data_IF_989073258721
#
_entry.id   IF_989073258721
#
_cell.length_a   1.000
_cell.length_b   1.000
_cell.length_c   1.000
_cell.angle_alpha   90.00
_cell.angle_beta   90.00
_cell.angle_gamma   90.00
#
_symmetry.space_group_name_H-M   'P 1'
#
loop_
_entity.id
_entity.type
_entity.pdbx_description
1 polymer ?
#
# COMPACT_ATOMS: atom_id res chain seq x y z
N UNK A 1 76.14 -46.86 -16.83
CA UNK A 1 74.31 -47.29 -16.64
C UNK A 1 73.77 -46.58 -15.26
N UNK A 2 73.26 -45.39 -15.53
CA UNK A 2 72.26 -44.93 -14.44
C UNK A 2 71.06 -44.75 -14.89
N UNK A 3 70.16 -45.84 -13.46
CA UNK A 3 68.85 -45.35 -13.94
C UNK A 3 68.16 -44.33 -13.37
N UNK A 4 67.31 -43.52 -13.72
CA UNK A 4 66.94 -42.40 -12.94
C UNK A 4 65.22 -42.45 -13.06
N UNK A 5 65.21 -42.75 -11.72
CA UNK A 5 63.48 -43.12 -11.34
C UNK A 5 62.82 -42.15 -11.13
N UNK A 6 61.73 -41.88 -12.18
CA UNK A 6 60.71 -40.63 -12.56
C UNK A 6 59.24 -41.01 -11.31
N UNK A 7 59.47 -40.10 -10.08
CA UNK A 7 58.20 -40.42 -9.20
C UNK A 7 57.01 -38.82 -9.69
N UNK A 8 56.08 -39.36 -10.55
CA UNK A 8 54.84 -38.83 -10.56
C UNK A 8 54.73 -38.33 -9.57
N UNK A 9 54.12 -37.18 -8.87
CA UNK A 9 53.56 -36.52 -7.94
C UNK A 9 51.67 -36.36 -8.80
N UNK A 10 50.77 -37.19 -7.74
CA UNK A 10 49.60 -37.38 -7.81
C UNK A 10 49.18 -36.16 -7.27
N UNK A 11 48.96 -34.83 -7.63
CA UNK A 11 47.88 -34.03 -6.94
C UNK A 11 46.71 -34.31 -7.16
N UNK A 12 45.81 -34.76 -6.36
CA UNK A 12 44.46 -34.79 -5.65
C UNK A 12 44.09 -33.65 -6.03
N UNK A 13 43.27 -33.04 -6.76
CA UNK A 13 42.75 -31.76 -6.73
C UNK A 13 41.52 -32.48 -5.45
N UNK A 14 41.14 -32.27 -4.88
CA UNK A 14 39.72 -32.20 -3.81
C UNK A 14 39.52 -30.84 -4.35
N UNK A 15 38.30 -30.92 -5.28
CA UNK A 15 37.32 -30.16 -5.63
C UNK A 15 36.11 -29.60 -3.97
N UNK A 16 36.60 -28.76 -3.08
CA UNK A 16 36.06 -28.27 -2.19
C UNK A 16 34.67 -27.82 -3.18
N UNK A 17 33.52 -28.28 -3.08
CA UNK A 17 32.07 -27.72 -3.54
C UNK A 17 32.09 -27.08 -2.12
N UNK A 18 31.64 -25.76 -2.20
CA UNK A 18 31.18 -24.54 -1.05
C UNK A 18 30.28 -24.81 -1.05
N UNK A 19 29.73 -25.13 0.39
CA UNK A 19 28.44 -25.59 0.79
C UNK A 19 27.35 -24.23 0.16
N UNK A 20 26.62 -24.83 -0.72
CA UNK A 20 25.78 -23.76 -1.33
C UNK A 20 25.05 -23.41 -0.06
N UNK A 21 25.38 -21.61 0.23
CA UNK A 21 24.95 -21.20 1.37
C UNK A 21 23.11 -20.62 0.76
N UNK A 22 22.52 -21.39 1.68
CA UNK A 22 20.49 -21.34 1.50
C UNK A 22 20.78 -19.62 1.81
N UNK A 23 20.29 -18.84 1.29
CA UNK A 23 19.48 -17.44 1.77
C UNK A 23 18.39 -17.66 2.38
N UNK A 24 17.71 -18.56 2.60
CA UNK A 24 16.70 -18.61 3.32
C UNK A 24 15.34 -19.85 3.29
N UNK A 25 15.35 -20.16 3.98
CA UNK A 25 13.78 -21.22 3.94
C UNK A 25 12.42 -20.40 4.41
N UNK A 26 11.14 -21.00 3.03
CA UNK A 26 9.65 -20.42 3.03
C UNK A 26 9.27 -21.78 3.29
N UNK A 27 8.46 -21.90 4.30
CA UNK A 27 7.16 -23.14 4.93
C UNK A 27 6.36 -22.63 4.98
N UNK A 28 5.43 -23.77 3.64
CA UNK A 28 4.40 -23.49 3.63
C UNK A 28 3.04 -24.56 3.79
N UNK A 29 2.20 -24.59 4.33
CA UNK A 29 0.94 -25.69 5.38
C UNK A 29 0.13 -25.33 4.36
N UNK A 30 0.14 -26.68 3.53
CA UNK A 30 -1.45 -26.59 3.14
C UNK A 30 -2.57 -27.19 4.17
N UNK A 31 -1.90 -27.67 5.48
CA UNK A 31 -2.99 -28.35 6.58
C UNK A 31 -3.59 -26.64 7.45
N UNK A 32 -3.14 -25.66 7.15
CA UNK A 32 -3.86 -24.65 8.50
C UNK A 32 -3.84 -23.44 7.07
N UNK A 33 -5.12 -23.07 7.42
CA UNK A 33 -5.56 -21.96 6.05
C UNK A 33 -6.01 -21.30 7.17
N UNK A 34 -5.37 -20.24 6.69
CA UNK A 34 -6.24 -18.05 7.42
C UNK A 34 -7.21 -17.41 6.81
N UNK A 35 -7.74 -18.09 6.29
CA UNK A 35 -8.89 -17.56 5.40
C UNK A 35 -8.73 -16.76 3.85
N UNK A 36 -9.67 -15.93 3.57
CA UNK A 36 -10.18 -16.12 2.17
C UNK A 36 -9.03 -15.36 1.27
N UNK A 37 -8.42 -15.25 0.23
CA UNK A 37 -7.40 -14.32 -0.78
C UNK A 37 -8.88 -13.25 -0.14
N UNK A 38 -8.03 -11.66 -0.04
CA UNK A 38 -8.89 -10.74 0.04
C UNK A 38 -7.97 -9.67 -1.10
N UNK A 39 -7.76 -9.71 -1.64
CA UNK A 39 -6.69 -8.91 -2.39
C UNK A 39 -6.38 -7.23 -1.78
N UNK A 40 -6.14 -7.39 -0.67
CA UNK A 40 -6.04 -6.06 0.31
C UNK A 40 -4.68 -5.21 0.03
N UNK A 41 -3.87 -5.57 -0.61
CA UNK A 41 -2.59 -5.22 -1.42
C UNK A 41 -2.87 -4.54 -2.52
N UNK A 42 -4.32 -4.37 -2.76
CA UNK A 42 -3.95 -3.72 -4.48
C UNK A 42 -4.93 -2.79 -4.80
N UNK A 43 -4.91 -1.82 -4.05
CA UNK A 43 -5.38 -0.39 -3.79
C UNK A 43 -3.79 0.46 -5.07
N UNK A 44 -4.54 1.35 -5.45
CA UNK A 44 -3.80 3.02 -5.78
C UNK A 44 -3.84 4.36 -5.58
N UNK A 45 -2.74 4.70 -5.61
CA UNK A 45 -2.85 6.17 -5.07
C UNK A 45 -2.77 6.73 -6.03
N UNK A 46 -3.84 7.71 -6.93
CA UNK A 46 -3.81 8.40 -8.04
C UNK A 46 -3.48 8.36 -9.35
N UNK A 47 -2.68 7.08 -9.59
CA UNK A 47 -1.87 5.83 -10.39
C UNK A 47 -2.58 5.87 -11.65
N UNK A 48 -3.97 6.60 -11.31
CA UNK A 48 -4.59 6.20 -13.03
C UNK A 48 -5.92 7.45 -13.30
N UNK A 49 -5.33 7.87 -14.62
CA UNK A 49 -6.00 8.84 -14.91
C UNK A 49 -7.25 9.02 -16.32
N UNK A 50 -7.77 9.67 -16.56
CA UNK A 50 -9.26 9.39 -17.12
C UNK A 50 -9.16 8.73 -18.52
N UNK A 51 -8.21 8.99 -19.20
CA UNK A 51 -7.48 8.14 -19.95
C UNK A 51 -6.21 7.23 -20.50
N UNK A 52 -5.54 7.38 -19.41
CA UNK A 52 -4.52 6.85 -18.72
C UNK A 52 -4.27 5.92 -17.56
N UNK A 53 -3.43 4.88 -17.80
CA UNK A 53 -3.51 3.98 -18.95
C UNK A 53 -4.47 3.37 -19.16
N UNK A 54 -4.25 2.71 -20.54
CA UNK A 54 -5.34 2.17 -21.20
C UNK A 54 -5.70 0.88 -20.08
N UNK A 55 -7.11 0.57 -20.20
CA UNK A 55 -7.57 -0.18 -19.59
C UNK A 55 -7.06 -1.88 -19.77
N UNK A 56 -6.68 -2.60 -20.72
CA UNK A 56 -5.76 -3.63 -21.09
C UNK A 56 -4.40 -3.76 -20.08
N UNK A 57 -4.18 -2.38 -19.58
CA UNK A 57 -2.69 -2.62 -18.13
C UNK A 57 -3.42 -2.36 -16.75
N UNK A 58 -4.92 -1.95 -17.18
CA UNK A 58 -5.85 -2.16 -15.51
C UNK A 58 -5.98 -3.47 -15.36
N UNK A 59 -6.93 -3.83 -16.45
CA UNK A 59 -8.07 -4.85 -15.87
C UNK A 59 -7.30 -6.20 -15.36
N UNK A 60 -6.01 -6.20 -15.95
CA UNK A 60 -5.36 -7.59 -15.32
C UNK A 60 -4.96 -7.77 -13.96
N UNK A 61 -4.91 -6.24 -13.42
CA UNK A 61 -4.66 -6.11 -12.24
C UNK A 61 -5.89 -6.04 -11.00
N UNK A 62 -7.14 -6.16 -11.34
CA UNK A 62 -8.06 -6.40 -10.56
C UNK A 62 -8.02 -5.39 -9.77
N UNK A 63 -7.65 -4.06 -9.57
CA UNK A 63 -7.84 -2.85 -8.23
C UNK A 63 -8.73 -2.95 -7.50
N UNK A 64 -8.64 -3.06 -6.04
CA UNK A 64 -9.74 -3.24 -5.12
C UNK A 64 -10.02 -1.90 -4.50
N UNK A 65 -8.81 -1.33 -4.23
CA UNK A 65 -9.50 -0.22 -3.93
C UNK A 65 -8.56 1.35 -4.68
N UNK A 66 -8.90 2.36 -4.57
CA UNK A 66 -8.14 3.83 -5.55
C UNK A 66 -8.44 4.94 -4.30
N UNK A 67 -7.20 5.55 -4.15
CA UNK A 67 -7.14 6.91 -3.17
C UNK A 67 -6.82 8.11 -4.11
N UNK A 68 -7.56 9.18 -4.09
CA UNK A 68 -7.20 10.32 -4.65
C UNK A 68 -7.92 11.31 -4.12
N UNK A 69 -7.52 12.65 -4.62
CA UNK A 69 -8.17 13.68 -4.36
C UNK A 69 -9.18 14.08 -5.03
N UNK A 70 -10.24 15.28 -5.12
CA UNK A 70 -11.76 14.71 -5.64
C UNK A 70 -11.35 14.90 -6.81
N UNK A 71 -10.76 15.99 -7.53
CA UNK A 71 -10.42 15.77 -9.17
C UNK A 71 -10.24 14.51 -10.07
N UNK A 72 -9.16 13.79 -9.20
CA UNK A 72 -9.11 12.19 -9.80
C UNK A 72 -10.03 11.45 -9.45
N UNK A 73 -10.77 11.57 -7.92
CA UNK A 73 -11.70 10.08 -7.90
C UNK A 73 -12.95 10.57 -8.79
N UNK A 74 -13.25 12.09 -8.78
CA UNK A 74 -14.54 12.20 -9.45
C UNK A 74 -14.31 11.77 -11.45
N UNK A 75 -12.99 12.39 -11.35
CA UNK A 75 -13.23 12.30 -13.16
C UNK A 75 -12.69 10.28 -13.84
N UNK A 76 -12.23 9.83 -12.60
CA UNK A 76 -12.05 8.39 -12.41
C UNK A 76 -12.85 7.07 -12.27
N UNK A 77 -13.81 7.46 -11.55
CA UNK A 77 -14.72 6.97 -10.89
C UNK A 77 -15.34 5.66 -12.18
N UNK A 78 -16.30 5.68 -12.45
CA UNK A 78 -16.89 4.98 -13.61
C UNK A 78 -15.70 3.78 -14.32
N UNK A 79 -14.77 4.64 -14.33
CA UNK A 79 -13.77 3.99 -14.87
C UNK A 79 -13.02 2.78 -14.09
N UNK A 80 -12.94 3.38 -12.90
CA UNK A 80 -12.26 2.37 -11.72
C UNK A 80 -13.00 1.54 -11.25
N UNK A 81 -14.35 2.05 -11.61
CA UNK A 81 -15.45 0.56 -10.97
C UNK A 81 -15.77 -0.47 -11.52
N UNK A 82 -15.33 0.07 -13.17
CA UNK A 82 -15.56 -0.82 -14.22
C UNK A 82 -14.33 -1.85 -14.25
N UNK A 83 -12.97 -1.29 -13.86
CA UNK A 83 -12.16 -2.43 -13.62
C UNK A 83 -11.96 -3.24 -12.22
N UNK A 84 -12.89 -2.73 -11.30
CA UNK A 84 -13.69 -4.01 -9.79
C UNK A 84 -13.07 -3.06 -8.59
N UNK A 85 -12.78 -2.02 -9.08
CA UNK A 85 -12.45 -1.06 -7.67
C UNK A 85 -13.73 -0.88 -6.81
N UNK A 86 -14.17 -1.18 -5.71
CA UNK A 86 -15.07 -1.02 -5.00
C UNK A 86 -14.90 -0.46 -3.47
N UNK A 87 -13.78 0.23 -3.66
CA UNK A 87 -13.60 1.42 -2.22
C UNK A 87 -12.65 2.42 -2.95
N UNK A 88 -13.14 3.46 -2.57
CA UNK A 88 -13.04 4.89 -3.01
C UNK A 88 -12.91 5.45 -1.97
N UNK A 89 -11.24 6.20 -1.65
CA UNK A 89 -11.08 7.26 -0.38
C UNK A 89 -10.98 8.38 -1.56
N UNK A 90 -11.72 9.30 -1.04
CA UNK A 90 -11.09 10.93 -1.22
C UNK A 90 -11.09 11.88 -0.56
N UNK A 91 -9.95 12.20 -0.65
CA UNK A 91 -9.14 13.29 -0.29
C UNK A 91 -9.68 14.51 -0.39
N UNK A 92 -9.69 15.39 0.67
CA UNK A 92 -10.14 16.87 0.51
C UNK A 92 -9.21 17.82 0.55
N UNK A 93 -8.46 17.66 1.74
CA UNK A 93 -7.50 18.52 2.20
C UNK A 93 -5.95 18.12 1.80
N UNK A 94 -4.95 18.83 0.96
CA UNK A 94 -3.45 18.67 1.28
C UNK A 94 -2.72 19.42 1.80
N UNK A 95 -1.33 19.54 2.24
CA UNK A 95 -0.52 20.72 2.54
C UNK A 95 -0.33 21.87 1.30
N UNK A 96 -0.65 21.94 0.39
CA UNK A 96 -0.58 22.62 -1.14
C UNK A 96 -2.01 22.67 -2.02
N UNK A 97 -2.19 23.77 -2.62
CA UNK A 97 -3.52 24.31 -3.23
C UNK A 97 -3.50 23.58 -4.51
N UNK A 98 -3.85 23.07 -5.05
CA UNK A 98 -4.14 22.30 -6.57
C UNK A 98 -5.50 22.70 -6.81
N UNK A 99 -5.67 24.03 -7.69
CA UNK A 99 -7.02 24.08 -8.07
C UNK A 99 -8.03 23.66 -8.96
N UNK A 100 -7.16 22.64 -10.30
CA UNK A 100 -7.77 21.68 -10.76
C UNK A 100 -7.65 20.44 -10.59
N UNK A 101 -6.82 20.34 -9.51
CA UNK A 101 -7.97 19.02 -8.64
C UNK A 101 -8.08 19.15 -7.59
N UNK A 102 -9.19 20.23 -7.60
CA UNK A 102 -9.86 19.90 -6.38
C UNK A 102 -9.51 19.85 -4.92
N UNK A 103 -8.18 20.27 -4.49
CA UNK A 103 -7.38 20.09 -3.40
C UNK A 103 -7.86 21.03 -2.37
N UNK A 104 -7.53 21.42 -1.23
CA UNK A 104 -7.48 22.42 -0.48
C UNK A 104 -6.75 22.62 0.17
N UNK A 105 -6.13 23.29 0.27
CA UNK A 105 -4.76 23.88 1.13
C UNK A 105 -4.76 24.28 2.39
N UNK A 106 -4.68 22.81 3.82
CA UNK A 106 -4.26 22.84 4.98
C UNK A 106 -3.89 23.56 5.36
N UNK A 107 -2.91 24.70 5.55
CA UNK A 107 -2.44 25.44 6.16
C UNK A 107 -3.25 26.89 5.94
N UNK A 108 -4.03 26.93 5.00
CA UNK A 108 -5.41 28.02 5.11
C UNK A 108 -6.56 27.92 6.22
N UNK A 109 -6.83 26.37 6.48
CA UNK A 109 -7.89 26.41 7.30
C UNK A 109 -8.06 27.06 8.66
N UNK A 110 -8.78 27.79 8.84
CA UNK A 110 -9.43 28.57 10.02
C UNK A 110 -8.20 29.85 10.57
N UNK A 111 -7.80 29.77 9.36
CA UNK A 111 -6.78 31.54 9.83
C UNK A 111 -7.80 32.61 10.23
N UNK A 112 -6.97 33.05 10.89
CA UNK A 112 -8.06 34.40 11.74
C UNK A 112 -9.45 33.57 12.29
N UNK A 113 -9.18 32.44 12.60
CA UNK A 113 -10.99 32.19 13.47
C UNK A 113 -11.72 31.57 12.31
N UNK A 114 -11.21 32.30 10.99
CA UNK A 114 -12.87 31.46 9.67
C UNK A 114 -12.58 30.57 8.95
N UNK A 115 -13.38 29.89 9.13
CA UNK A 115 -13.52 27.97 8.87
C UNK A 115 -14.37 28.19 7.87
N UNK A 116 -14.93 29.18 7.20
CA UNK A 116 -15.85 29.42 6.11
C UNK A 116 -15.41 28.59 4.85
N UNK A 117 -14.35 29.40 4.30
CA UNK A 117 -13.61 29.09 2.92
C UNK A 117 -13.64 27.60 3.34
N UNK A 118 -12.77 26.62 4.07
CA UNK A 118 -12.93 24.95 4.69
C UNK A 118 -14.09 24.34 4.25
N UNK A 119 -15.24 24.70 4.95
CA UNK A 119 -16.80 24.63 5.10
C UNK A 119 -17.29 24.54 3.71
N UNK A 120 -17.21 25.33 2.71
CA UNK A 120 -17.04 25.67 1.02
C UNK A 120 -17.06 24.91 0.76
N UNK A 121 -15.40 24.49 0.52
CA UNK A 121 -14.87 23.05 0.23
C UNK A 121 -15.78 22.08 0.45
N UNK A 122 -15.68 21.32 1.51
CA UNK A 122 -16.27 20.29 1.69
C UNK A 122 -17.63 19.92 2.04
N UNK A 123 -18.82 21.43 1.47
CA UNK A 123 -19.95 21.25 0.89
C UNK A 123 -19.93 21.20 -0.61
N UNK A 124 -19.04 22.06 -1.74
CA UNK A 124 -19.31 21.78 -2.79
C UNK A 124 -18.60 20.44 -3.11
N UNK A 125 -17.66 19.73 -2.61
CA UNK A 125 -17.07 18.13 -2.82
C UNK A 125 -18.54 17.34 -2.44
N UNK A 126 -19.02 17.79 -1.19
CA UNK A 126 -20.53 16.89 -0.45
C UNK A 126 -21.53 16.77 -2.01
N UNK A 127 -21.73 17.99 -2.29
CA UNK A 127 -22.84 18.26 -3.82
C UNK A 127 -22.29 17.65 -4.45
N UNK A 128 -20.90 17.88 -5.13
CA UNK A 128 -20.84 16.59 -6.41
C UNK A 128 -21.21 15.44 -6.37
N UNK A 129 -20.32 14.70 -5.01
CA UNK A 129 -20.76 13.35 -4.76
C UNK A 129 -22.19 12.64 -4.86
N UNK A 130 -22.87 14.07 -4.13
CA UNK A 130 -24.67 13.30 -3.90
C UNK A 130 -25.47 13.30 -5.59
N UNK A 131 -24.80 14.54 -6.27
CA UNK A 131 -25.06 14.55 -7.45
C UNK A 131 -24.92 13.54 -8.36
N UNK A 132 -24.00 13.01 -8.14
CA UNK A 132 -23.43 12.00 -8.77
C UNK A 132 -23.43 10.53 -8.57
N UNK A 133 -24.46 10.58 -7.14
CA UNK A 133 -24.69 9.25 -6.40
C UNK A 133 -23.29 8.47 -6.17
N UNK A 134 -21.82 8.71 -6.07
CA UNK A 134 -20.91 8.09 -6.08
C UNK A 134 -20.80 7.75 -4.20
N UNK A 135 -20.32 6.64 -4.00
CA UNK A 135 -19.84 5.84 -3.36
C UNK A 135 -18.74 6.11 -2.31
N UNK A 136 -17.94 6.82 -1.55
CA UNK A 136 -16.89 7.02 -1.48
C UNK A 136 -16.48 6.91 0.34
N UNK A 137 -15.54 6.74 0.49
CA UNK A 137 -15.50 6.90 1.97
C UNK A 137 -14.14 8.31 1.95
N UNK A 138 -14.75 9.25 3.17
CA UNK A 138 -14.36 10.46 3.28
C UNK A 138 -12.77 10.49 4.02
N UNK A 139 -11.37 11.07 3.06
CA UNK A 139 -10.13 11.22 3.91
C UNK A 139 -9.85 12.57 3.65
N UNK A 140 -10.42 13.43 5.45
CA UNK A 140 -10.15 14.75 5.20
C UNK A 140 -9.00 15.28 5.09
N UNK A 141 -7.95 14.82 5.42
CA UNK A 141 -6.80 15.37 5.20
C UNK A 141 -5.46 14.06 4.86
N UNK A 142 -4.79 14.58 4.03
CA UNK A 142 -3.64 14.11 3.59
C UNK A 142 -2.25 14.88 4.39
N UNK A 143 -1.36 13.51 5.26
CA UNK A 143 -0.11 14.34 5.96
C UNK A 143 -0.23 15.38 6.54
N UNK A 144 -1.49 15.40 7.51
CA UNK A 144 -1.54 16.55 8.14
C UNK A 144 -0.23 17.07 9.29
N UNK A 145 0.18 16.06 9.44
CA UNK A 145 1.50 16.33 10.21
C UNK A 145 2.57 16.89 9.40
N UNK A 146 2.41 17.27 8.15
CA UNK A 146 3.76 17.79 7.37
C UNK A 146 3.18 19.38 7.11
N UNK A 147 1.73 20.04 7.68
CA UNK A 147 1.52 21.24 8.17
C UNK A 147 3.09 21.88 8.08
N UNK A 148 2.48 23.27 8.03
CA UNK A 148 3.37 23.84 8.83
C UNK A 148 3.39 24.21 10.68
N UNK A 149 2.07 23.92 11.04
CA UNK A 149 1.71 23.54 12.42
C UNK A 149 1.18 22.23 12.42
N UNK A 150 2.06 21.55 12.57
CA UNK A 150 1.56 19.71 12.61
C UNK A 150 0.13 19.65 13.21
N UNK A 151 -0.70 18.31 12.85
CA UNK A 151 -2.14 17.95 12.98
C UNK A 151 -2.14 18.30 14.57
N UNK A 152 -0.87 17.36 15.27
CA UNK A 152 -0.94 17.47 16.65
C UNK A 152 -1.04 18.44 17.76
N UNK A 153 -0.33 19.60 17.24
CA UNK A 153 0.27 20.90 17.40
C UNK A 153 -0.77 22.26 17.55
N UNK A 154 -1.55 21.79 16.54
CA UNK A 154 -2.69 22.34 15.68
C UNK A 154 -4.09 22.48 16.07
N UNK A 155 -4.29 23.35 17.16
CA UNK A 155 -5.53 23.17 17.58
C UNK A 155 -6.35 23.65 16.33
N UNK A 156 -6.65 24.68 15.40
CA UNK A 156 -6.55 25.26 14.28
C UNK A 156 -7.05 23.82 13.58
N UNK A 157 -6.57 22.95 12.82
CA UNK A 157 -6.01 21.87 11.94
C UNK A 157 -7.30 20.56 12.90
N UNK A 158 -7.39 20.87 14.25
CA UNK A 158 -7.87 19.75 14.77
C UNK A 158 -9.41 20.26 14.94
N UNK A 159 -9.48 21.60 14.77
CA UNK A 159 -10.72 22.11 14.84
C UNK A 159 -12.02 22.21 13.41
N UNK A 160 -11.12 22.24 12.32
CA UNK A 160 -10.87 22.01 11.32
C UNK A 160 -11.49 20.36 10.70
N UNK A 161 -10.98 19.60 11.25
CA UNK A 161 -11.07 18.18 11.08
C UNK A 161 -12.70 17.71 11.94
N UNK A 162 -12.96 18.44 12.82
CA UNK A 162 -14.38 18.29 14.00
C UNK A 162 -15.20 18.99 12.64
N UNK A 163 -14.97 19.72 12.15
CA UNK A 163 -16.06 21.12 11.40
C UNK A 163 -16.37 19.95 10.05
N UNK A 164 -15.16 19.43 9.62
CA UNK A 164 -15.10 18.75 8.50
C UNK A 164 -16.47 17.18 8.72
N UNK A 165 -15.68 16.34 9.98
CA UNK A 165 -16.02 15.19 10.44
C UNK A 165 -17.96 15.49 10.55
N UNK A 166 -17.96 16.54 11.01
CA UNK A 166 -19.69 16.40 11.57
C UNK A 166 -20.16 17.09 10.10
N UNK A 167 -20.02 18.25 9.44
CA UNK A 167 -20.43 18.30 8.21
C UNK A 167 -20.36 17.35 7.21
N UNK A 168 -20.06 16.41 7.02
CA UNK A 168 -20.01 15.09 6.31
C UNK A 168 -21.22 14.32 6.70
N UNK A 169 -21.09 14.16 8.56
CA UNK A 169 -21.88 13.09 8.85
C UNK A 169 -23.46 13.64 8.77
N UNK A 170 -23.46 14.73 9.27
CA UNK A 170 -24.43 15.60 9.04
C UNK A 170 -25.57 15.64 7.71
N UNK A 171 -24.59 16.00 6.57
CA UNK A 171 -25.33 15.46 5.16
C UNK A 171 -25.28 13.89 4.55
N UNK A 172 -24.78 12.99 4.82
CA UNK A 172 -24.86 11.91 4.62
C UNK A 172 -24.65 11.02 5.65
N UNK A 173 -25.58 10.57 6.50
CA UNK A 173 -25.53 10.34 7.68
C UNK A 173 -24.49 8.85 7.47
N UNK A 174 -25.00 8.12 6.57
CA UNK A 174 -23.88 6.78 6.64
C UNK A 174 -22.51 6.98 5.77
N UNK A 175 -22.11 8.13 5.92
CA UNK A 175 -20.44 8.32 4.97
C UNK A 175 -19.76 7.91 6.34
N UNK A 176 -18.94 7.19 5.47
CA UNK A 176 -17.55 6.50 6.49
C UNK A 176 -16.36 7.74 6.13
N UNK A 177 -15.51 8.41 7.23
CA UNK A 177 -14.41 9.00 7.25
C UNK A 177 -13.52 7.70 7.43
N UNK A 178 -12.16 7.64 6.58
CA UNK A 178 -11.22 7.29 6.73
C UNK A 178 -10.15 8.78 7.57
N UNK A 179 -9.11 8.48 7.87
CA UNK A 179 -8.01 9.01 8.87
C UNK A 179 -7.48 8.97 9.89
N UNK A 180 -6.43 9.58 10.33
CA UNK A 180 -6.11 11.11 10.21
C UNK A 180 -4.96 10.92 9.03
N UNK A 181 -4.50 9.70 7.84
CA UNK A 181 -3.45 9.80 7.33
C UNK A 181 -2.45 10.07 6.48
N UNK A 182 -1.44 9.84 8.36
CA UNK A 182 -0.38 10.65 8.47
C UNK A 182 0.34 10.06 7.85
N UNK A 183 1.70 10.85 7.91
CA UNK A 183 2.85 10.07 7.00
C UNK A 183 3.53 9.68 8.08
N UNK A 184 4.21 9.68 9.46
CA UNK A 184 4.16 9.29 10.45
C UNK A 184 3.41 8.30 11.08
N UNK A 185 3.44 7.07 11.49
CA UNK A 185 2.89 6.05 12.55
C UNK A 185 2.83 6.69 14.16
N UNK A 186 4.30 7.24 14.11
CA UNK A 186 4.04 7.25 15.95
C UNK A 186 3.38 8.47 16.15
N UNK A 187 2.92 9.22 15.47
CA UNK A 187 1.95 10.67 15.74
C UNK A 187 0.33 10.14 15.38
N UNK A 188 -0.29 8.84 15.05
CA UNK A 188 -0.88 8.41 15.09
C UNK A 188 -2.26 8.62 16.10
N UNK A 189 -1.46 7.71 17.16
CA UNK A 189 -2.34 7.25 18.63
C UNK A 189 -2.77 8.46 19.25
N UNK A 190 -2.14 9.64 19.35
CA UNK A 190 -2.08 11.37 20.04
C UNK A 190 -3.45 11.84 19.26
N UNK A 191 -3.68 11.56 17.88
CA UNK A 191 -4.81 11.61 16.84
C UNK A 191 -6.24 11.08 17.48
N UNK A 192 -5.79 9.89 17.58
CA UNK A 192 -6.37 9.33 18.03
C UNK A 192 -7.82 9.07 19.15
N UNK A 193 -6.86 9.58 20.33
CA UNK A 193 -7.12 10.02 22.02
C UNK A 193 -8.06 11.46 21.84
N UNK A 194 -7.24 12.08 20.95
CA UNK A 194 -7.97 13.48 20.79
C UNK A 194 -9.13 13.23 20.08
N UNK A 195 -9.85 12.41 19.12
CA UNK A 195 -10.72 12.61 18.26
C UNK A 195 -11.81 11.63 18.62
N UNK A 196 -11.21 10.50 19.84
CA UNK A 196 -12.14 9.73 20.79
C UNK A 196 -12.77 11.06 22.08
N UNK A 197 -11.97 11.78 22.44
CA UNK A 197 -12.50 12.39 23.15
C UNK A 197 -13.40 14.01 22.95
N UNK A 198 -13.18 13.97 21.31
CA UNK A 198 -14.11 14.88 20.48
C UNK A 198 -15.08 14.71 19.92
N UNK A 199 -15.63 12.88 19.95
CA UNK A 199 -16.54 12.52 19.38
C UNK A 199 -16.57 12.44 17.92
N UNK A 200 -15.01 12.33 17.41
CA UNK A 200 -15.19 12.53 16.19
C UNK A 200 -13.69 11.59 15.46
N UNK A 201 -14.31 10.71 16.26
CA UNK A 201 -13.21 9.01 15.57
C UNK A 201 -13.06 8.92 14.16
N UNK A 202 -12.01 8.59 13.66
CA UNK A 202 -12.75 7.88 12.16
C UNK A 202 -12.93 6.53 11.83
N UNK A 203 -14.22 6.37 11.03
CA UNK A 203 -14.45 4.99 10.85
C UNK A 203 -13.74 4.18 10.43
N UNK A 204 -12.58 4.53 9.45
CA UNK A 204 -11.63 3.87 9.39
C UNK A 204 -10.22 4.57 9.48
N UNK A 205 -9.09 4.07 10.68
CA UNK A 205 -8.32 4.59 10.55
C UNK A 205 -6.94 4.43 9.34
N UNK A 206 -5.98 5.63 8.92
CA UNK A 206 -5.26 5.08 8.12
C UNK A 206 -4.11 6.04 8.68
N UNK A 207 -2.98 5.68 8.28
CA UNK A 207 -1.78 6.19 8.39
C UNK A 207 -0.89 5.50 6.99
N UNK A 208 0.37 6.45 6.93
CA UNK A 208 0.93 6.61 5.12
C UNK A 208 2.55 4.93 6.41
N UNK A 209 2.85 4.00 5.14
CA UNK A 209 4.21 2.99 5.74
C UNK A 209 5.20 2.57 4.32
N UNK A 210 5.91 3.18 4.58
CA UNK A 210 7.26 2.96 3.89
C UNK A 210 8.13 2.45 4.35
N UNK A 211 8.38 1.71 5.61
CA UNK A 211 9.28 0.81 6.24
C UNK A 211 9.14 -0.54 5.20
N UNK A 212 10.05 -1.34 5.23
CA UNK A 212 10.11 -2.84 5.29
C UNK A 212 9.06 -3.31 5.56
N UNK A 213 8.12 -4.46 5.06
CA UNK A 213 7.28 -5.36 5.09
C UNK A 213 7.28 -6.05 6.82
N UNK A 214 8.28 -6.21 7.43
CA UNK A 214 8.59 -6.82 8.52
C UNK A 214 8.01 -5.62 9.83
N UNK A 215 8.07 -4.53 9.58
CA UNK A 215 7.76 -2.82 9.83
C UNK A 215 6.20 -2.46 9.93
N UNK A 216 5.85 -2.90 8.77
CA UNK A 216 4.32 -3.01 7.76
C UNK A 216 3.56 -4.04 9.09
N UNK A 217 3.91 -4.91 9.35
CA UNK A 217 3.06 -6.00 10.16
C UNK A 217 3.45 -5.33 11.61
N UNK A 218 4.16 -5.14 11.64
CA UNK A 218 4.78 -4.58 12.90
C UNK A 218 3.40 -3.53 13.45
N UNK A 219 3.57 -2.56 12.58
CA UNK A 219 2.95 -1.23 12.89
C UNK A 219 1.24 -1.26 12.88
N UNK A 220 1.08 -2.60 11.94
CA UNK A 220 -0.57 -3.12 12.20
C UNK A 220 -0.89 -4.04 13.27
N UNK A 221 -0.32 -4.48 13.92
CA UNK A 221 -0.45 -5.24 14.79
C UNK A 221 -0.66 -4.46 15.88
N UNK A 222 0.16 -3.24 16.66
CA UNK A 222 0.31 -2.68 17.15
C UNK A 222 -0.81 -1.39 17.18
N UNK A 223 -1.35 -1.25 16.25
CA UNK A 223 -2.19 -0.53 15.85
C UNK A 223 -3.63 -0.97 16.63
N UNK A 224 -3.58 -2.74 15.80
CA UNK A 224 -4.73 -3.42 16.19
C UNK A 224 -4.72 -3.21 17.54
N UNK A 225 -3.95 -3.69 18.50
CA UNK A 225 -4.25 -3.79 19.31
C UNK A 225 -4.24 -2.66 20.59
N UNK A 226 -3.43 -1.74 20.02
CA UNK A 226 -3.99 -0.64 20.18
C UNK A 226 -5.54 -0.06 20.61
N UNK A 227 -6.45 -0.22 19.15
CA UNK A 227 -7.37 0.00 19.19
C UNK A 227 -8.74 -0.81 20.14
N UNK A 228 -8.14 -2.17 20.36
CA UNK A 228 -8.49 -2.88 21.01
C UNK A 228 -9.08 -2.70 22.49
N UNK A 229 -7.01 -2.04 22.82
CA UNK A 229 -7.25 -1.59 24.14
C UNK A 229 -8.34 -0.86 24.67
N UNK A 230 -8.75 0.09 23.59
CA UNK A 230 -9.19 1.59 23.78
C UNK A 230 -10.91 1.03 23.63
N UNK A 231 -11.34 -0.21 23.32
CA UNK A 231 -12.96 -0.35 22.69
C UNK A 231 -13.31 -0.28 21.15
N UNK A 232 -12.27 0.47 20.17
CA UNK A 232 -12.19 0.97 19.16
C UNK A 232 -11.94 -0.66 17.99
N UNK A 233 -12.92 -1.10 17.79
CA UNK A 233 -12.87 -1.89 16.56
C UNK A 233 -13.57 -1.40 15.38
N UNK A 234 -12.11 -0.56 14.87
CA UNK A 234 -12.23 -0.08 13.73
C UNK A 234 -11.02 -0.58 12.43
N UNK A 235 -11.93 -0.85 11.10
CA UNK A 235 -10.68 -1.18 9.76
C UNK A 235 -9.48 -0.40 9.87
N UNK A 236 -8.42 -0.80 9.32
CA UNK A 236 -7.05 -0.33 9.17
C UNK A 236 -7.04 -0.01 7.42
N UNK A 237 -6.71 1.30 7.26
CA UNK A 237 -6.25 1.61 5.69
C UNK A 237 -4.51 2.03 6.04
N UNK A 238 -3.74 1.47 5.00
CA UNK A 238 -2.69 1.82 5.02
C UNK A 238 -2.48 2.58 3.38
N UNK A 239 -2.79 3.87 3.43
CA UNK A 239 -3.48 3.99 2.56
C UNK A 239 -2.16 5.06 1.95
N UNK A 240 -0.81 4.81 1.85
CA UNK A 240 0.49 5.04 1.13
C UNK A 240 0.80 4.08 1.48
N UNK A 241 1.45 3.33 0.42
CA UNK A 241 2.85 2.01 0.71
C UNK A 241 3.43 2.46 -0.05
N UNK A 242 5.06 2.03 -0.44
CA UNK A 242 5.86 1.34 -0.82
C UNK A 242 6.55 2.74 -1.26
N UNK A 243 7.86 3.08 -0.57
CA UNK A 243 9.04 3.89 -0.66
C UNK A 243 9.43 4.61 -1.55
N UNK A 244 10.05 5.36 -1.91
CA UNK A 244 10.93 5.67 -3.34
C UNK A 244 12.21 4.58 -3.72
N UNK A 245 13.00 4.06 -2.86
CA UNK A 245 13.81 3.08 -2.90
C UNK A 245 13.82 0.99 -4.08
N UNK A 246 12.04 1.27 -3.47
CA UNK A 246 11.69 0.08 -3.74
C UNK A 246 10.62 -0.08 -5.04
N UNK A 247 10.55 0.96 -5.70
CA UNK A 247 9.44 1.09 -6.46
C UNK A 247 9.40 0.36 -7.52
N UNK A 248 10.94 0.21 -7.91
CA UNK A 248 11.46 -0.53 -9.55
C UNK A 248 11.44 -2.25 -8.84
N UNK A 249 11.91 -2.53 -7.59
CA UNK A 249 11.98 -3.54 -7.01
C UNK A 249 11.38 -4.92 -6.77
N UNK A 250 10.86 -5.82 -7.98
CA UNK A 250 9.67 -6.45 -7.62
C UNK A 250 9.42 -7.51 -6.63
N UNK A 251 10.63 -8.08 -5.73
CA UNK A 251 11.53 -8.52 -4.60
C UNK A 251 10.46 -7.89 -3.65
N UNK A 252 10.98 -6.44 -3.57
CA UNK A 252 10.37 -5.82 -2.24
C UNK A 252 8.69 -5.44 -2.50
N UNK A 253 8.11 -5.48 -3.75
CA UNK A 253 6.42 -5.22 -3.67
C UNK A 253 6.05 -6.43 -3.56
N UNK A 254 7.07 -8.02 -3.88
CA UNK A 254 6.24 -9.04 -3.66
C UNK A 254 5.88 -9.43 -2.17
N UNK A 255 7.04 -8.88 -1.58
CA UNK A 255 7.38 -8.68 0.03
C UNK A 255 6.13 -7.60 0.87
N UNK A 256 6.07 -6.33 -0.11
CA UNK A 256 4.81 -5.68 1.13
C UNK A 256 3.28 -6.14 0.24
N UNK A 257 3.31 -6.99 -0.31
CA UNK A 257 1.58 -7.60 -0.82
C UNK A 257 1.44 -8.56 0.46
N UNK A 258 2.99 -9.39 0.52
CA UNK A 258 2.56 -10.79 1.37
C UNK A 258 2.29 -10.21 2.75
N UNK A 259 3.01 -8.94 3.04
CA UNK A 259 3.01 -8.96 4.22
C UNK A 259 1.70 -8.29 4.70
N UNK A 260 1.00 -7.30 4.05
CA UNK A 260 -0.14 -5.91 4.17
C UNK A 260 -1.29 -7.46 3.65
N UNK A 261 -1.33 -8.28 3.01
CA UNK A 261 -2.43 -9.29 2.68
C UNK A 261 -2.88 -10.17 3.81
N UNK A 262 -1.48 -10.49 4.74
CA UNK A 262 -1.43 -11.57 5.74
C UNK A 262 -1.56 -10.86 7.07
N UNK A 263 -1.65 -9.48 6.87
CA UNK A 263 -1.75 -8.04 7.81
C UNK A 263 -3.45 -7.92 8.22
N UNK A 264 -4.08 -8.31 7.79
CA UNK A 264 -5.57 -8.18 7.76
C UNK A 264 -6.33 -6.77 7.85
N UNK A 265 -5.82 -6.21 6.93
CA UNK A 265 -6.02 -5.28 6.79
C UNK A 265 -7.23 -4.65 6.06
N UNK A 266 -7.96 -3.36 6.11
CA UNK A 266 -9.05 -3.37 4.86
C UNK A 266 -8.54 -2.99 3.40
N UNK A 267 -7.45 -2.08 3.20
CA UNK A 267 -6.64 -2.12 2.38
C UNK A 267 -5.06 -1.28 2.56
N UNK A 268 -4.12 -2.02 1.11
CA UNK A 268 -3.34 -0.74 1.14
C UNK A 268 -3.02 -0.50 -0.29
N UNK A 269 -2.61 1.02 -0.47
CA UNK A 269 -2.16 1.83 -1.39
C UNK A 269 -0.96 2.10 -2.12
N UNK A 270 -0.79 1.03 -2.87
CA UNK A 270 0.54 1.63 -3.42
C UNK A 270 1.15 3.23 -4.04
N UNK A 271 2.19 3.93 -4.15
CA UNK A 271 2.29 5.34 -4.00
C UNK A 271 3.27 5.31 -4.57
N UNK A 272 3.45 5.96 -5.62
CA UNK A 272 4.65 6.93 -6.32
C UNK A 272 4.73 8.04 -6.31
N UNK A 273 5.54 8.85 -6.36
CA UNK A 273 5.62 10.47 -6.75
C UNK A 273 7.70 10.54 -7.24
N UNK A 274 7.59 12.18 -7.72
CA UNK A 274 8.67 12.33 -7.71
C UNK A 274 9.34 12.61 -6.97
N UNK A 275 10.57 12.61 -6.26
CA UNK A 275 11.79 13.03 -5.69
C UNK A 275 11.43 14.60 -5.63
N UNK A 276 11.23 15.25 -4.59
CA UNK A 276 11.17 16.93 -4.50
C UNK A 276 12.23 17.24 -4.60
N UNK A 277 13.36 16.27 -4.55
CA UNK A 277 15.46 17.15 -4.60
C UNK A 277 14.95 16.81 -5.79
N UNK A 278 14.41 15.85 -6.77
CA UNK A 278 14.81 15.70 -8.12
C UNK A 278 13.96 16.73 -9.31
N UNK A 279 13.15 17.30 -8.63
CA UNK A 279 12.13 18.28 -9.62
C UNK A 279 13.15 18.87 -10.75
N UNK A 280 14.52 19.05 -10.71
CA UNK A 280 15.05 19.81 -11.93
C UNK A 280 15.66 18.65 -13.17
N UNK A 281 14.93 17.35 -13.04
CA UNK A 281 14.85 15.78 -14.24
C UNK A 281 13.33 16.28 -14.69
N UNK A 282 13.61 16.20 -15.84
CA UNK A 282 11.89 15.88 -16.73
C UNK A 282 11.43 14.89 -16.25
N UNK A 283 10.30 15.03 -16.06
CA UNK A 283 9.13 13.98 -15.42
C UNK A 283 9.29 12.61 -16.22
N UNK A 284 10.08 12.64 -17.21
CA UNK A 284 10.48 11.38 -17.95
C UNK A 284 11.77 10.58 -17.09
N UNK A 285 12.74 11.51 -16.21
CA UNK A 285 13.76 10.85 -15.92
C UNK A 285 13.33 10.01 -14.45
N UNK A 286 12.81 9.93 -14.03
CA UNK A 286 11.71 10.11 -12.60
C UNK A 286 11.47 8.60 -12.24
N UNK A 287 11.67 7.93 -11.25
CA UNK A 287 11.53 6.55 -11.01
C UNK A 287 10.04 6.28 -11.13
N UNK A 288 9.27 6.99 -10.92
CA UNK A 288 8.09 6.70 -10.49
C UNK A 288 7.19 6.48 -12.54
N UNK A 289 8.27 7.69 -13.58
CA UNK A 289 8.10 7.18 -14.86
C UNK A 289 6.76 7.03 -15.28
N UNK A 290 6.15 7.70 -15.05
CA UNK A 290 4.66 7.73 -15.42
C UNK A 290 4.46 8.09 -16.85
N UNK A 291 3.37 7.21 -17.09
CA UNK A 291 2.04 7.71 -16.66
C UNK A 291 1.32 6.61 -16.73
N UNK A 292 1.41 5.61 -16.32
CA UNK A 292 0.87 5.39 -14.73
C UNK A 292 0.74 3.80 -14.23
N UNK A 293 0.00 3.94 -13.15
CA UNK A 293 0.20 2.82 -12.38
C UNK A 293 1.51 2.75 -11.57
N UNK A 294 1.61 4.18 -11.04
CA UNK A 294 2.91 4.29 -10.73
C UNK A 294 4.20 3.58 -10.88
N UNK A 295 4.80 3.88 -11.32
CA UNK A 295 6.58 2.82 -11.61
C UNK A 295 5.79 1.43 -11.81
N UNK A 296 4.85 1.36 -12.20
CA UNK A 296 4.14 -0.44 -12.82
C UNK A 296 4.69 -0.25 -14.54
N UNK A 297 4.82 0.86 -15.06
CA UNK A 297 5.03 1.16 -16.78
C UNK A 297 6.48 1.14 -16.79
N UNK A 298 6.67 1.62 -17.98
CA UNK A 298 7.64 2.59 -18.78
C UNK A 298 7.00 3.15 -19.61
N UNK A 299 8.05 4.33 -19.75
CA UNK A 299 7.75 5.97 -20.26
C UNK A 299 6.62 5.40 -21.34
N UNK A 300 7.06 4.47 -22.19
CA UNK A 300 6.38 4.48 -23.48
C UNK A 300 4.54 3.48 -23.55
N UNK A 301 4.62 3.23 -22.41
CA UNK A 301 3.12 3.11 -21.51
C UNK A 301 2.64 1.17 -22.34
N UNK A 302 3.68 0.87 -23.05
CA UNK A 302 3.56 -0.25 -23.73
C UNK A 302 4.38 -1.44 -23.24
N UNK A 303 5.33 -1.31 -22.39
CA UNK A 303 6.12 -2.21 -21.87
C UNK A 303 5.90 -1.91 -20.08
N UNK A 304 5.77 -3.42 -19.68
CA UNK A 304 5.24 -3.39 -18.49
C UNK A 304 6.63 -3.80 -17.58
N UNK A 305 7.02 -2.91 -16.24
CA UNK A 305 7.89 -3.41 -15.40
C UNK A 305 7.69 -4.79 -14.75
N UNK A 306 8.82 -4.81 -13.78
CA UNK A 306 8.52 -6.71 -13.45
C UNK A 306 6.90 -6.29 -11.86
N UNK A 307 6.78 -5.10 -11.41
CA UNK A 307 6.46 -5.02 -10.56
C UNK A 307 5.20 -5.01 -11.19
N UNK A 308 4.23 -4.75 -12.30
CA UNK A 308 3.11 -4.84 -12.76
C UNK A 308 2.62 -6.51 -13.03
N UNK A 309 3.99 -7.24 -12.98
CA UNK A 309 3.49 -8.96 -13.14
C UNK A 309 3.24 -9.43 -11.48
N UNK A 310 4.17 -8.85 -10.60
CA UNK A 310 3.68 -9.24 -9.10
C UNK A 310 2.63 -8.47 -8.85
N UNK A 311 2.03 -7.60 -9.30
CA UNK A 311 0.60 -7.21 -9.07
C UNK A 311 -0.49 -8.03 -9.74
N UNK A 312 -0.13 -8.41 -11.10
CA UNK A 312 -0.70 -9.38 -11.88
C UNK A 312 -0.93 -10.63 -10.97
N UNK A 313 0.18 -11.29 -10.73
CA UNK A 313 0.13 -12.76 -10.27
C UNK A 313 -0.48 -12.41 -8.80
N UNK A 314 -0.32 -11.86 -8.26
CA UNK A 314 -1.13 -11.49 -6.75
C UNK A 314 -2.83 -11.41 -7.35
N UNK A 315 -3.62 -10.53 -8.54
CA UNK A 315 -4.34 -10.86 -8.61
C UNK A 315 -5.08 -11.77 -9.10
N UNK A 316 -4.23 -12.61 -9.36
CA UNK A 316 -4.87 -14.22 -9.62
C UNK A 316 -4.85 -14.92 -8.69
N UNK A 317 -4.14 -15.14 -7.66
CA UNK A 317 -4.01 -15.54 -6.45
C UNK A 317 -5.32 -15.65 -5.76
N UNK A 318 -6.33 -16.72 -6.05
CA UNK A 318 -7.43 -17.24 -5.67
C UNK A 318 -8.15 -18.11 -4.56
N UNK A 319 -9.04 -18.57 -3.78
CA UNK A 319 -9.07 -19.30 -2.68
C UNK A 319 -8.80 -18.96 -1.39
N UNK A 320 -8.23 -19.35 -0.75
CA UNK A 320 -7.65 -19.73 0.94
C UNK A 320 -6.15 -19.07 0.52
N UNK A 321 -5.83 -18.54 1.84
CA UNK A 321 -4.70 -18.09 2.50
C UNK A 321 -4.10 -19.37 3.11
N UNK A 322 -2.84 -19.59 2.82
CA UNK A 322 -2.36 -20.96 3.56
C UNK A 322 -1.46 -20.13 4.85
N UNK A 323 -0.81 -20.63 5.81
CA UNK A 323 0.38 -20.22 6.55
C UNK A 323 1.29 -20.29 5.88
N UNK A 324 2.34 -19.38 6.18
CA UNK A 324 3.85 -19.32 5.74
C UNK A 324 4.82 -19.13 6.42
N UNK A 325 5.71 -19.35 6.66
CA UNK A 325 6.79 -18.63 7.75
C UNK A 325 8.47 -19.00 6.68
N UNK A 326 9.10 -18.18 7.47
CA UNK A 326 10.69 -17.55 6.75
C UNK A 326 11.06 -17.73 7.72
N UNK A 327 12.61 -18.00 7.54
CA UNK A 327 13.70 -18.10 8.71
C UNK A 327 14.74 -16.57 8.61
N UNK A 328 14.06 -15.60 7.45
CA UNK A 328 14.62 -14.61 7.82
C UNK A 328 13.73 -13.56 7.36
N UNK A 329 14.05 -12.25 7.58
CA UNK A 329 13.59 -11.07 7.61
C UNK A 329 13.40 -10.47 6.59
N UNK A 330 13.99 -10.53 5.83
CA UNK A 330 14.42 -9.77 4.30
C UNK A 330 13.78 -10.50 3.47
N UNK A 331 12.79 -12.12 3.96
CA UNK A 331 12.94 -13.21 3.20
C UNK A 331 10.57 -13.05 3.02
N UNK A 332 9.79 -12.95 2.48
CA UNK A 332 8.22 -13.04 2.46
C UNK A 332 7.47 -13.80 1.30
N UNK A 333 6.48 -14.49 1.87
CA UNK A 333 5.58 -15.27 1.14
C UNK A 333 4.32 -15.04 1.82
N UNK A 334 3.29 -15.32 0.25
CA UNK A 334 2.03 -15.72 0.29
C UNK A 334 1.71 -16.85 -0.02
N UNK A 335 0.99 -18.07 -0.05
CA UNK A 335 0.27 -18.98 -0.39
C UNK A 335 -1.24 -18.90 -0.59
N UNK A 336 -1.40 -19.44 -1.60
CA UNK A 336 -3.04 -19.30 -1.99
C UNK A 336 -3.03 -20.95 -2.73
N UNK A 337 -4.73 -21.66 -2.05
CA UNK A 337 -5.20 -23.03 -2.36
C UNK A 337 -6.48 -22.53 -3.03
N UNK A 338 -6.34 -22.68 -4.46
CA UNK A 338 -7.50 -22.53 -5.39
C UNK A 338 -8.35 -24.32 -5.07
N UNK A 339 -8.71 -24.40 -4.34
CA UNK A 339 -9.12 -26.12 -3.62
C UNK A 339 -10.46 -26.64 -5.42
N UNK A 340 -10.90 -25.64 -5.69
CA UNK A 340 -12.02 -26.09 -7.08
C UNK A 340 -10.96 -25.98 -8.46
N UNK A 341 -9.75 -25.35 -8.39
CA UNK A 341 -9.01 -25.27 -9.14
C UNK A 341 -7.73 -26.50 -8.99
N UNK A 342 -7.79 -26.70 -7.95
CA UNK A 342 -6.41 -27.89 -7.43
C UNK A 342 -5.02 -27.01 -7.75
N UNK A 343 -5.12 -25.46 -7.34
CA UNK A 343 -4.02 -24.87 -7.83
C UNK A 343 -3.56 -24.32 -6.88
N UNK A 344 -1.87 -24.51 -6.49
CA UNK A 344 -1.14 -23.90 -5.57
C UNK A 344 -0.64 -22.89 -5.83
N UNK A 345 -0.45 -21.53 -5.48
CA UNK A 345 0.13 -20.38 -5.69
C UNK A 345 1.06 -19.95 -5.09
N UNK A 346 2.10 -19.33 -5.09
CA UNK A 346 3.52 -18.69 -4.18
C UNK A 346 3.50 -17.54 -4.80
N UNK A 347 3.49 -16.57 -4.08
CA UNK A 347 4.25 -14.91 -4.14
C UNK A 347 5.50 -15.02 -3.53
N UNK A 348 6.85 -14.65 -3.81
CA UNK A 348 7.92 -14.62 -2.81
C UNK A 348 8.54 -13.51 -3.02
N UNK A 349 8.78 -12.95 -2.13
CA UNK A 349 9.38 -11.71 -2.32
C UNK A 349 10.95 -11.54 -0.86
N UNK A 350 11.92 -11.50 -2.48
CA UNK A 350 13.21 -10.97 -1.40
C UNK A 350 13.73 -10.08 -1.52
N UNK A 351 14.39 -9.13 -0.94
CA UNK A 351 15.20 -8.00 -1.01
C UNK A 351 15.99 -7.56 0.52
N UNK A 352 17.10 -6.25 -0.05
CA UNK A 352 18.08 -5.95 0.48
C UNK A 352 18.75 -6.82 0.59
N UNK A 353 18.91 -8.09 0.20
CA UNK A 353 20.22 -8.75 0.59
C UNK A 353 20.72 -9.29 -0.65
N UNK A 354 22.04 -9.25 -0.59
CA UNK A 354 23.06 -9.55 -1.88
C UNK A 354 23.70 -10.81 -1.64
N UNK A 355 23.38 -11.58 -0.37
CA UNK A 355 23.76 -12.69 -0.57
C UNK A 355 23.24 -13.42 -1.66
N UNK A 356 24.29 -14.06 -2.58
CA UNK A 356 23.81 -15.28 -3.35
C UNK A 356 23.74 -16.36 -2.82
N UNK A 357 22.45 -16.92 -3.04
CA UNK A 357 22.35 -17.97 -2.56
C UNK A 357 20.56 -18.56 -2.73
N UNK A 358 20.20 -19.95 -2.76
CA UNK A 358 19.41 -20.77 -3.17
C UNK A 358 18.20 -20.31 -1.80
N UNK A 359 16.87 -19.80 -2.48
CA UNK A 359 15.83 -20.03 -1.30
C UNK A 359 15.34 -21.13 -1.28
N UNK A 360 14.76 -21.82 -0.22
CA UNK A 360 14.66 -23.11 -0.23
C UNK A 360 12.79 -23.00 -0.14
N UNK A 361 11.81 -23.75 -0.94
CA UNK A 361 10.40 -23.76 -0.24
C UNK A 361 10.03 -24.71 -0.01
N UNK A 362 9.43 -25.36 1.11
CA UNK A 362 9.12 -26.80 1.91
C UNK A 362 7.45 -26.71 2.22
N UNK A 363 6.90 -27.39 1.07
CA UNK A 363 5.24 -27.71 1.21
C UNK A 363 5.05 -28.72 2.83
N UNK A 364 4.59 -28.51 3.45
CA UNK A 364 3.83 -29.25 4.01
C UNK A 364 2.48 -29.95 3.95
N UNK A 365 1.95 -31.15 4.29
CA UNK A 365 0.90 -31.46 4.40
C UNK A 365 -0.01 -31.73 2.65
N UNK A 366 0.99 -31.91 1.62
CA UNK A 366 0.92 -32.06 0.52
C UNK A 366 -0.19 -32.90 -0.23
N UNK A 367 -0.59 -34.09 0.76
CA UNK A 367 -2.01 -34.96 0.63
C UNK A 367 -3.35 -34.19 0.40
N UNK A 368 -2.96 -32.60 0.76
CA UNK A 368 -4.50 -32.33 0.82
C UNK A 368 -4.77 -31.03 -0.51
N UNK A 369 -3.61 -31.00 -1.48
CA UNK A 369 -4.11 -30.72 -2.93
C UNK A 369 -5.03 -31.53 -3.55
#
# INVERSE_FOLDING_TARGET
MRLASIIGLLTAGLLLCAPWSLAGTIRVDLGVEQGPMNHRANGYLVSIEPTDPPMELILPLKPTSFRGNTGYVLSNYDRLKQAGVTEFQLTLGLVFEHRALQIFDINQIGLDGNYEPWLAHVDHVIDQVLQRQLSVIWDIYNEPDLAAVPLNDSERLKEGWRLAYQRIKQRIPGAQIVGPSVSRYQLLKSFLEWSDSQGVFPDVVSYHEYADPSEAIRYVNDLRDYLKAHGQARPISVNEILGQESWTSAGYTAGVIAAYERADILSAMRSCWPDPQDMSRSYVENTCDNPTLDGLLYVDRKQKRPGWHVYKTYAEMEGVRLSTMTDSPKLHALAALDKAAGTLRLLLGKYEDDSPGDTQVVLKNIGRL
#
